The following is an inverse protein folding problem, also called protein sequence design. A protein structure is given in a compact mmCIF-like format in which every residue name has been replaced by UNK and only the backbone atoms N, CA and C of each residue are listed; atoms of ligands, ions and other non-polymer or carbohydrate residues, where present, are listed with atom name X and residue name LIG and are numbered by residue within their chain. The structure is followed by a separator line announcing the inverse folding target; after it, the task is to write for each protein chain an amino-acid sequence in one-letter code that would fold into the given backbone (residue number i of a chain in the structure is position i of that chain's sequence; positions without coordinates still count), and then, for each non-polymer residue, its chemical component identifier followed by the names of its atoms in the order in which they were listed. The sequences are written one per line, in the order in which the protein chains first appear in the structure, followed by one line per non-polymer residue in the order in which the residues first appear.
data_IF_929316868996
#
_entry.id   IF_929316868996
#
_cell.length_a   1.000
_cell.length_b   1.000
_cell.length_c   1.000
_cell.angle_alpha   90.00
_cell.angle_beta   90.00
_cell.angle_gamma   90.00
#
_symmetry.space_group_name_H-M   'P 1'
#
loop_
_entity.id
_entity.type
_entity.pdbx_description
1 polymer ?
#
# COMPACT_ATOMS: atom_id res chain seq x y z
N UNK A 1 -13.99 -40.86 -38.23
CA UNK A 1 -13.93 -40.28 -37.48
C UNK A 1 -13.04 -39.73 -36.54
N UNK A 2 -12.03 -39.23 -36.73
CA UNK A 2 -10.69 -38.71 -35.72
C UNK A 2 -11.18 -38.43 -34.99
N UNK A 3 -11.02 -38.96 -33.80
CA UNK A 3 -11.55 -38.68 -32.05
C UNK A 3 -10.26 -37.41 -31.84
N UNK A 4 -10.37 -36.52 -32.21
CA UNK A 4 -8.75 -35.47 -31.42
C UNK A 4 -8.91 -35.60 -29.99
N UNK A 5 -7.91 -36.40 -29.40
CA UNK A 5 -7.55 -36.88 -28.53
C UNK A 5 -7.24 -35.46 -27.67
N UNK A 6 -7.81 -35.41 -26.15
CA UNK A 6 -7.71 -33.44 -26.11
C UNK A 6 -6.56 -33.94 -24.69
N UNK A 7 -5.48 -33.22 -25.02
CA UNK A 7 -4.41 -32.80 -24.88
C UNK A 7 -4.81 -32.14 -23.05
N UNK A 8 -3.94 -33.42 -21.86
CA UNK A 8 -3.48 -32.90 -20.89
C UNK A 8 -2.81 -31.46 -20.61
N UNK A 9 -3.19 -30.75 -19.68
CA UNK A 9 -2.43 -29.49 -19.32
C UNK A 9 -1.10 -29.35 -19.97
N UNK A 10 -0.09 -30.90 -18.67
CA UNK A 10 1.26 -31.21 -18.87
C UNK A 10 1.64 -31.71 -20.23
N UNK A 11 0.77 -31.77 -21.30
CA UNK A 11 1.47 -31.82 -22.57
C UNK A 11 1.28 -30.80 -23.63
N UNK A 12 0.45 -29.67 -22.95
CA UNK A 12 0.92 -28.29 -23.49
C UNK A 12 2.08 -27.73 -23.80
N UNK A 13 2.63 -26.81 -24.06
CA UNK A 13 3.52 -26.00 -24.68
C UNK A 13 4.01 -25.22 -22.87
N UNK A 14 5.24 -25.53 -22.79
CA UNK A 14 5.49 -24.90 -21.38
C UNK A 14 5.12 -23.65 -20.85
N UNK A 15 5.13 -22.48 -22.18
CA UNK A 15 4.76 -21.21 -21.83
C UNK A 15 3.09 -21.19 -21.93
N UNK A 16 2.31 -22.47 -22.28
CA UNK A 16 0.94 -22.36 -21.85
C UNK A 16 0.55 -22.76 -20.70
N UNK A 17 1.34 -23.74 -20.35
CA UNK A 17 0.90 -24.06 -19.07
C UNK A 17 0.58 -22.92 -17.68
N UNK A 18 -0.60 -22.65 -17.15
CA UNK A 18 -0.73 -21.62 -16.51
C UNK A 18 0.34 -21.37 -15.36
N UNK A 19 0.71 -22.60 -14.47
CA UNK A 19 2.13 -22.07 -13.77
C UNK A 19 3.20 -22.00 -13.84
N UNK A 20 3.68 -22.75 -14.74
CA UNK A 20 5.07 -21.95 -16.09
C UNK A 20 4.73 -20.91 -16.63
N UNK A 21 3.52 -20.35 -16.63
CA UNK A 21 3.76 -19.27 -17.28
C UNK A 21 3.55 -17.74 -16.18
N UNK A 22 2.64 -18.23 -15.44
CA UNK A 22 2.94 -17.62 -13.94
C UNK A 22 4.53 -17.07 -13.95
N UNK A 23 5.03 -18.13 -13.19
CA UNK A 23 6.86 -18.50 -13.01
C UNK A 23 7.48 -17.37 -14.03
N UNK A 24 7.19 -17.83 -15.58
CA UNK A 24 7.92 -16.64 -16.29
C UNK A 24 7.69 -15.71 -16.52
N UNK A 25 6.25 -15.19 -16.43
CA UNK A 25 5.85 -13.71 -17.09
C UNK A 25 5.47 -13.01 -16.05
N UNK A 26 5.12 -13.47 -15.01
CA UNK A 26 4.54 -13.00 -13.88
C UNK A 26 2.78 -13.08 -13.85
N UNK A 27 2.08 -12.84 -13.03
CA UNK A 27 0.94 -12.64 -12.66
C UNK A 27 -0.21 -11.70 -13.39
N UNK A 28 0.04 -11.39 -14.20
CA UNK A 28 -0.44 -10.00 -15.71
C UNK A 28 -0.65 -10.76 -16.70
N UNK A 29 -0.04 -11.86 -16.69
CA UNK A 29 -0.03 -12.60 -18.35
C UNK A 29 -0.69 -13.55 -18.58
N UNK A 30 -1.43 -14.06 -17.22
CA UNK A 30 -2.55 -15.21 -17.20
C UNK A 30 -4.20 -14.23 -17.04
N UNK A 31 -5.15 -15.37 -17.68
CA UNK A 31 -6.57 -14.64 -17.93
C UNK A 31 -7.19 -15.42 -17.03
N UNK A 32 -7.91 -14.44 -15.90
CA UNK A 32 -8.76 -14.97 -14.98
C UNK A 32 -9.14 -16.49 -15.00
N UNK A 33 -9.37 -17.23 -16.03
CA UNK A 33 -9.45 -18.91 -16.13
C UNK A 33 -8.23 -19.58 -15.62
N UNK A 34 -7.29 -19.09 -16.27
CA UNK A 34 -6.09 -19.71 -15.67
C UNK A 34 -5.97 -19.60 -14.70
N UNK A 35 -5.94 -18.29 -13.48
CA UNK A 35 -5.68 -18.22 -12.20
C UNK A 35 -7.08 -19.15 -11.35
N UNK A 36 -7.66 -18.91 -11.43
CA UNK A 36 -8.72 -19.95 -10.96
C UNK A 36 -8.41 -21.54 -11.12
N UNK A 37 -7.83 -21.67 -12.50
CA UNK A 37 -6.91 -23.42 -12.82
C UNK A 37 -6.30 -23.34 -12.20
N UNK A 38 -4.96 -22.64 -11.64
CA UNK A 38 -3.91 -22.66 -10.52
C UNK A 38 -4.61 -23.18 -9.07
N UNK A 39 -6.01 -22.21 -9.15
CA UNK A 39 -6.54 -22.41 -7.73
C UNK A 39 -7.00 -24.16 -7.63
N UNK A 40 -7.56 -24.30 -8.41
CA UNK A 40 -8.21 -25.75 -8.31
C UNK A 40 -7.35 -26.86 -8.58
N UNK A 41 -6.55 -26.79 -9.43
CA UNK A 41 -5.06 -27.57 -9.45
C UNK A 41 -5.01 -28.55 -10.33
N UNK A 42 -6.81 -28.82 -10.86
CA UNK A 42 -6.85 -30.11 -11.87
C UNK A 42 -8.88 -30.12 -11.94
N UNK A 43 -8.95 -30.37 -13.32
CA UNK A 43 -9.76 -30.66 -13.61
C UNK A 43 -11.33 -32.27 -13.47
N UNK A 44 -11.46 -32.47 -14.21
CA UNK A 44 -11.82 -33.39 -14.22
C UNK A 44 -11.37 -34.46 -15.19
N UNK A 45 -12.29 -35.95 -15.89
CA UNK A 45 -12.30 -36.85 -16.58
C UNK A 45 -12.48 -36.16 -17.92
N UNK A 46 -13.08 -34.97 -18.19
CA UNK A 46 -13.83 -34.84 -19.47
C UNK A 46 -12.97 -33.16 -19.88
N UNK A 47 -12.76 -32.77 -18.78
CA UNK A 47 -12.15 -30.47 -18.63
C UNK A 47 -10.89 -30.83 -18.11
N UNK A 48 -9.56 -30.32 -18.56
CA UNK A 48 -9.02 -29.81 -18.03
C UNK A 48 -9.46 -28.86 -16.71
N UNK A 49 -8.16 -28.45 -16.04
CA UNK A 49 -8.46 -27.12 -15.21
C UNK A 49 -8.88 -26.03 -16.07
N UNK A 50 -7.95 -25.16 -16.29
CA UNK A 50 -8.59 -24.13 -17.83
C UNK A 50 -9.86 -24.47 -18.01
N UNK A 51 -10.46 -25.36 -19.03
CA UNK A 51 -11.85 -25.63 -19.22
C UNK A 51 -13.09 -25.72 -18.16
N UNK A 52 -12.17 -26.26 -16.88
CA UNK A 52 -13.64 -26.02 -16.05
C UNK A 52 -13.51 -24.48 -15.63
N UNK A 53 -12.51 -24.30 -14.95
CA UNK A 53 -12.45 -22.80 -14.72
C UNK A 53 -12.88 -21.92 -15.46
N UNK A 54 -12.94 -21.68 -17.03
CA UNK A 54 -13.37 -21.29 -18.01
C UNK A 54 -15.21 -21.13 -17.56
N UNK A 55 -15.82 -22.72 -17.51
CA UNK A 55 -17.38 -22.64 -17.54
C UNK A 55 -17.03 -22.22 -15.98
N UNK A 56 -16.84 -22.03 -15.32
CA UNK A 56 -17.66 -21.54 -13.82
C UNK A 56 -17.30 -19.88 -14.09
N UNK A 57 -16.74 -19.45 -15.23
CA UNK A 57 -16.23 -18.03 -14.74
C UNK A 57 -17.58 -17.37 -16.06
N UNK A 58 -17.73 -18.46 -16.94
CA UNK A 58 -19.07 -18.15 -17.75
C UNK A 58 -20.40 -18.34 -17.09
N UNK A 59 -20.49 -19.12 -16.08
CA UNK A 59 -21.49 -19.44 -15.30
C UNK A 59 -21.97 -17.88 -14.28
N UNK A 60 -21.01 -17.02 -14.46
CA UNK A 60 -20.98 -15.68 -13.77
C UNK A 60 -21.05 -14.68 -14.73
N UNK A 61 -21.31 -14.73 -15.88
CA UNK A 61 -20.97 -14.18 -16.67
C UNK A 61 -19.77 -13.65 -17.19
N UNK A 62 -18.79 -14.27 -17.02
CA UNK A 62 -17.44 -13.62 -17.00
C UNK A 62 -16.91 -12.51 -16.09
N UNK A 63 -17.69 -12.49 -14.80
CA UNK A 63 -17.45 -11.56 -14.62
C UNK A 63 -17.16 -12.26 -12.75
N UNK A 64 -15.58 -11.39 -11.92
CA UNK A 64 -15.23 -12.12 -10.87
C UNK A 64 -15.90 -11.83 -9.69
N UNK A 65 -16.35 -10.50 -10.09
CA UNK A 65 -18.16 -10.08 -8.46
C UNK A 65 -19.04 -11.00 -8.69
N UNK A 66 -19.48 -11.46 -9.67
CA UNK A 66 -20.92 -12.30 -9.85
C UNK A 66 -20.10 -13.65 -9.47
N UNK A 67 -19.00 -13.98 -9.78
CA UNK A 67 -18.12 -14.99 -9.75
C UNK A 67 -18.12 -15.32 -7.73
N UNK A 68 -17.64 -13.95 -7.16
CA UNK A 68 -17.52 -13.85 -5.50
C UNK A 68 -19.08 -13.97 -4.78
N UNK A 69 -19.84 -13.77 -5.37
CA UNK A 69 -21.15 -13.81 -4.80
C UNK A 69 -21.57 -15.64 -5.04
N UNK A 70 -21.07 -16.14 -5.44
CA UNK A 70 -21.06 -17.71 -4.99
C UNK A 70 -20.68 -18.38 -3.90
N UNK A 71 -21.25 -18.94 -3.21
CA UNK A 71 -21.29 -20.02 -2.35
C UNK A 71 -19.97 -21.05 -2.70
N UNK A 72 -19.95 -21.99 -1.37
CA UNK A 72 -19.59 -23.44 -1.56
C UNK A 72 -20.29 -24.26 -2.33
N UNK A 73 -21.18 -24.78 -1.81
CA UNK A 73 -22.64 -25.24 -2.61
C UNK A 73 -22.74 -24.76 -4.21
N UNK A 74 -22.82 -23.53 -4.41
CA UNK A 74 -22.74 -23.46 -6.13
C UNK A 74 -21.88 -23.76 -6.74
N UNK A 75 -20.59 -23.60 -6.12
CA UNK A 75 -19.45 -23.98 -7.16
C UNK A 75 -19.25 -25.35 -6.70
N UNK A 76 -19.72 -26.30 -5.65
CA UNK A 76 -19.64 -27.78 -6.01
C UNK A 76 -20.74 -28.29 -7.00
N UNK A 77 -21.83 -27.80 -7.19
CA UNK A 77 -22.67 -28.26 -8.82
C UNK A 77 -21.76 -28.40 -9.69
N UNK A 78 -20.88 -27.79 -10.22
CA UNK A 78 -19.74 -27.91 -11.27
C UNK A 78 -19.04 -29.59 -10.88
N UNK A 79 -19.69 -30.50 -11.79
CA UNK A 79 -18.42 -31.68 -12.35
C UNK A 79 -17.16 -31.40 -11.92
N UNK A 80 -16.36 -31.99 -11.25
CA UNK A 80 -14.69 -31.73 -10.61
C UNK A 80 -14.61 -30.76 -10.01
N UNK A 81 -15.66 -29.95 -9.06
CA UNK A 81 -15.56 -28.81 -8.28
C UNK A 81 -15.91 -29.78 -6.69
N UNK A 82 -14.78 -30.56 -5.52
CA UNK A 82 -15.23 -30.75 -4.84
C UNK A 82 -15.24 -29.69 -3.55
N UNK A 83 -15.65 -30.10 -2.27
CA UNK A 83 -15.51 -28.94 -1.13
C UNK A 83 -14.09 -28.32 -1.35
N UNK A 84 -12.55 -28.63 -1.27
CA UNK A 84 -11.74 -28.74 -1.51
C UNK A 84 -11.42 -26.90 -2.46
N UNK A 85 -11.34 -27.26 -3.37
CA UNK A 85 -11.76 -26.69 -4.65
C UNK A 85 -12.15 -25.53 -4.71
N UNK A 86 -14.12 -25.49 -4.11
CA UNK A 86 -14.75 -25.04 -3.99
C UNK A 86 -14.47 -23.70 -2.39
N UNK A 87 -13.95 -24.07 -1.72
CA UNK A 87 -13.30 -23.08 -0.65
C UNK A 87 -11.61 -22.75 -1.41
N UNK A 88 -11.37 -23.14 -1.96
CA UNK A 88 -9.84 -22.24 -2.27
C UNK A 88 -10.12 -21.40 -3.44
N UNK A 89 -11.13 -21.15 -4.37
CA UNK A 89 -12.10 -20.25 -4.71
C UNK A 89 -12.52 -19.64 -3.92
N UNK A 90 -13.68 -19.68 -3.40
CA UNK A 90 -14.59 -18.74 -1.99
C UNK A 90 -13.36 -17.53 -1.51
N UNK A 91 -12.11 -18.81 -1.04
CA UNK A 91 -10.83 -17.93 0.13
C UNK A 91 -10.56 -16.95 -0.90
N UNK A 92 -9.96 -17.57 -2.04
CA UNK A 92 -8.88 -16.14 -3.04
C UNK A 92 -9.86 -14.83 -3.41
N UNK A 93 -11.13 -14.92 -3.71
CA UNK A 93 -11.74 -14.35 -4.04
C UNK A 93 -12.38 -12.85 -2.87
N UNK A 94 -12.30 -13.96 -1.21
CA UNK A 94 -12.64 -13.32 -0.50
C UNK A 94 -11.13 -12.35 0.19
N UNK A 95 -10.38 -12.87 0.02
CA UNK A 95 -8.81 -12.17 -0.12
C UNK A 95 -8.63 -11.19 -1.22
N UNK A 96 -9.13 -11.09 -2.12
CA UNK A 96 -9.11 -10.23 -3.33
C UNK A 96 -10.07 -8.76 -2.89
N UNK A 97 -11.40 -9.24 -2.06
CA UNK A 97 -12.22 -8.08 -1.63
C UNK A 97 -11.76 -7.50 -0.28
N UNK A 98 -11.17 -8.23 0.65
CA UNK A 98 -10.79 -7.49 1.73
C UNK A 98 -9.23 -6.66 1.05
N UNK A 99 -8.66 -7.05 0.51
CA UNK A 99 -7.77 -6.39 -0.32
C UNK A 99 -8.05 -4.86 -0.83
N UNK A 100 -8.83 -5.15 -1.53
CA UNK A 100 -9.92 -4.14 -2.06
C UNK A 100 -10.38 -3.12 -0.96
N UNK A 101 -11.13 -3.27 0.43
CA UNK A 101 -11.42 -2.74 0.96
C UNK A 101 -10.04 -2.49 1.63
N UNK A 102 -8.97 -2.71 1.61
CA UNK A 102 -7.91 -2.50 2.87
C UNK A 102 -7.31 -1.15 1.77
N UNK A 103 -7.58 -1.13 0.68
CA UNK A 103 -6.96 -0.41 -0.03
C UNK A 103 -7.73 1.48 -0.58
N UNK A 104 -8.90 0.80 0.04
CA UNK A 104 -10.19 1.70 0.09
C UNK A 104 -9.76 2.89 1.74
N UNK A 105 -8.83 2.48 2.35
CA UNK A 105 -7.66 3.42 3.16
C UNK A 105 -7.30 4.42 2.25
N UNK A 106 -7.94 5.25 2.19
CA UNK A 106 -7.65 6.50 1.56
C UNK A 106 -7.26 7.12 1.73
N UNK A 107 -5.52 7.38 1.89
CA UNK A 107 -4.30 7.40 2.12
C UNK A 107 -4.96 9.04 2.06
N UNK A 108 -4.76 9.80 3.41
CA UNK A 108 -5.21 10.90 3.68
C UNK A 108 -4.48 11.58 3.22
N UNK A 109 -4.87 12.47 2.37
CA UNK A 109 -4.29 14.03 1.38
C UNK A 109 -4.38 14.80 2.42
N UNK A 110 -2.82 15.55 2.76
CA UNK A 110 -2.67 16.95 3.10
C UNK A 110 -2.53 17.57 2.04
N UNK A 111 -3.40 18.61 2.06
CA UNK A 111 -4.10 20.01 1.06
C UNK A 111 -3.39 21.47 2.04
N UNK A 112 -3.04 21.41 3.19
CA UNK A 112 -2.81 22.46 3.68
C UNK A 112 -1.96 21.68 5.23
N UNK A 113 -1.32 23.34 5.65
CA UNK A 113 -0.76 22.90 7.33
C UNK A 113 -1.88 22.03 8.18
N UNK A 114 -3.41 22.65 8.05
CA UNK A 114 -4.18 22.06 9.34
C UNK A 114 -4.25 20.87 9.17
N UNK A 115 -3.86 19.65 7.80
CA UNK A 115 -4.13 18.48 7.98
C UNK A 115 -2.63 17.99 7.84
N UNK A 116 -1.92 18.47 7.98
CA UNK A 116 -0.44 17.73 8.21
C UNK A 116 -0.73 18.22 10.47
N UNK A 117 -0.98 19.08 10.88
CA UNK A 117 -1.36 19.42 12.04
C UNK A 117 -2.32 18.04 12.74
N UNK A 118 -3.43 18.35 12.50
CA UNK A 118 -4.20 17.27 12.26
C UNK A 118 -3.91 15.86 12.59
N UNK A 119 -3.20 15.59 11.87
CA UNK A 119 -2.20 14.13 11.78
C UNK A 119 -1.09 14.50 12.64
N UNK A 120 -0.93 15.15 12.72
CA UNK A 120 0.84 15.36 14.19
C UNK A 120 0.23 15.19 15.93
N UNK A 121 -1.10 16.26 15.64
CA UNK A 121 -1.26 16.16 17.30
C UNK A 121 -1.56 15.57 18.01
N UNK A 122 -2.88 14.08 17.66
CA UNK A 122 -2.62 13.09 18.23
C UNK A 122 -1.42 11.95 18.49
N UNK A 123 -0.50 13.11 18.27
CA UNK A 123 0.86 11.88 18.37
C UNK A 123 1.45 12.73 18.96
N UNK A 124 1.93 13.49 19.58
CA UNK A 124 2.86 14.67 19.71
C UNK A 124 1.86 15.75 20.88
N UNK A 125 0.99 15.67 20.89
CA UNK A 125 0.49 16.69 21.82
C UNK A 125 0.44 16.63 23.32
N UNK A 126 0.56 15.65 23.68
CA UNK A 126 0.02 15.12 24.67
C UNK A 126 1.94 14.99 25.50
N UNK A 127 2.54 14.62 24.49
CA UNK A 127 4.17 14.37 25.07
C UNK A 127 4.54 15.06 25.99
N UNK A 128 5.38 14.67 26.86
CA UNK A 128 6.23 15.22 27.97
C UNK A 128 7.53 15.46 27.59
N UNK A 129 7.88 14.90 26.21
CA UNK A 129 9.19 15.46 25.81
C UNK A 129 8.85 15.80 24.21
N UNK A 130 10.12 16.41 23.47
CA UNK A 130 10.18 16.67 22.57
C UNK A 130 10.54 15.43 21.49
N UNK A 131 9.69 14.77 20.51
CA UNK A 131 9.68 13.96 19.54
C UNK A 131 10.12 14.48 18.11
N UNK A 132 10.86 14.57 17.10
CA UNK A 132 10.78 15.00 15.86
C UNK A 132 10.60 13.45 14.66
N UNK A 133 9.35 13.88 14.33
CA UNK A 133 8.75 12.86 12.99
C UNK A 133 8.86 13.80 11.87
N UNK A 134 8.67 12.65 10.93
CA UNK A 134 8.26 12.79 9.35
C UNK A 134 7.53 12.67 8.94
N UNK A 135 6.64 13.13 7.89
CA UNK A 135 5.29 12.39 7.11
C UNK A 135 5.90 12.68 5.58
N UNK A 136 5.75 10.79 5.28
CA UNK A 136 6.48 10.86 3.68
C UNK A 136 5.21 11.35 3.11
N UNK A 137 4.78 12.31 1.98
CA UNK A 137 4.06 11.87 1.23
C UNK A 137 4.05 12.05 -0.61
N UNK A 138 3.16 11.49 -1.40
CA UNK A 138 3.87 11.75 -2.76
C UNK A 138 3.17 12.42 -3.97
N UNK A 139 3.40 12.50 -5.11
CA UNK A 139 2.77 14.10 -5.98
C UNK A 139 1.69 14.36 -6.03
N UNK A 140 0.67 13.37 -5.03
CA UNK A 140 -0.15 14.19 -5.22
C UNK A 140 -0.81 14.50 -3.72
N UNK A 141 0.46 14.64 -3.30
CA UNK A 141 0.24 15.08 -1.54
C UNK A 141 -0.57 13.77 -0.83
N UNK A 142 -0.51 12.77 -1.16
CA UNK A 142 -1.18 11.39 -0.39
C UNK A 142 0.05 10.65 0.91
N UNK A 143 -1.23 10.69 1.86
CA UNK A 143 0.63 10.33 2.70
C UNK A 143 1.14 8.70 2.50
N UNK A 144 1.82 8.72 2.56
CA UNK A 144 2.93 7.53 2.05
C UNK A 144 3.25 6.48 3.58
N UNK A 145 3.75 6.92 4.39
CA UNK A 145 3.94 6.26 5.68
C UNK A 145 4.87 7.57 6.35
N UNK A 146 4.72 7.62 8.10
CA UNK A 146 5.16 8.36 9.11
C UNK A 146 6.02 7.69 10.07
N UNK A 147 6.96 8.18 10.63
CA UNK A 147 7.98 7.99 11.16
C UNK A 147 8.77 8.72 12.46
N UNK A 148 8.71 8.24 13.36
CA UNK A 148 9.71 9.28 14.38
C UNK A 148 11.51 9.09 13.75
N UNK A 149 11.56 10.11 13.95
CA UNK A 149 13.32 10.12 13.63
C UNK A 149 14.34 10.19 14.76
N UNK A 150 13.72 10.91 15.85
CA UNK A 150 14.28 11.35 17.50
C UNK A 150 13.72 11.46 18.46
N UNK A 151 13.94 10.99 19.69
CA UNK A 151 12.96 11.01 20.95
C UNK A 151 14.46 12.08 21.42
N UNK A 152 14.06 13.59 22.07
CA UNK A 152 15.07 14.17 22.78
C UNK A 152 14.99 14.30 24.65
N UNK A 153 15.96 13.67 24.74
CA UNK A 153 16.13 14.23 26.31
C UNK A 153 16.40 15.82 26.37
N UNK A 154 16.71 16.29 27.52
CA UNK A 154 17.16 17.42 28.33
C UNK A 154 17.87 18.63 27.63
N UNK A 155 18.29 17.77 26.61
CA UNK A 155 19.53 18.43 26.27
C UNK A 155 18.94 18.90 24.52
N UNK A 156 17.89 18.39 23.72
CA UNK A 156 18.14 18.41 22.93
C UNK A 156 18.01 17.41 21.96
N UNK A 157 17.67 17.34 20.56
CA UNK A 157 17.23 15.52 19.89
C UNK A 157 18.48 15.86 18.55
N UNK A 158 19.19 14.49 18.65
CA UNK A 158 20.20 14.84 17.34
C UNK A 158 19.46 14.47 15.97
N UNK A 159 19.46 15.03 15.07
CA UNK A 159 17.90 14.49 13.74
C UNK A 159 19.53 14.51 12.90
N UNK A 160 19.56 13.05 12.24
CA UNK A 160 20.39 12.77 11.61
C UNK A 160 19.71 12.48 9.91
N UNK A 161 19.58 13.58 9.03
CA UNK A 161 19.40 13.43 7.80
C UNK A 161 19.01 12.79 6.66
N UNK A 162 20.44 11.70 6.78
CA UNK A 162 20.52 10.61 6.45
C UNK A 162 19.59 9.52 6.32
N UNK A 163 18.50 9.59 7.61
CA UNK A 163 18.06 8.55 8.13
C UNK A 163 16.28 8.98 7.32
N UNK A 164 16.37 10.34 7.47
CA UNK A 164 15.13 10.77 6.99
C UNK A 164 14.95 10.96 5.43
N UNK A 165 15.95 10.88 4.42
CA UNK A 165 16.17 10.87 3.10
C UNK A 165 16.59 9.43 3.01
N UNK A 166 17.23 8.37 3.51
CA UNK A 166 16.95 6.98 3.32
C UNK A 166 15.40 6.37 3.33
N UNK A 167 14.67 6.88 4.44
CA UNK A 167 13.23 6.73 4.65
C UNK A 167 12.05 7.34 3.49
N UNK A 168 13.12 8.54 2.76
CA UNK A 168 11.82 8.80 1.67
C UNK A 168 12.45 8.30 0.47
N UNK A 169 13.04 8.11 0.28
CA UNK A 169 13.90 6.83 -0.89
C UNK A 169 13.20 5.66 -0.87
N UNK A 170 13.26 4.86 0.41
CA UNK A 170 12.60 3.98 0.41
C UNK A 170 11.18 3.76 -0.27
N UNK A 171 10.53 4.91 0.49
CA UNK A 171 8.89 4.86 0.09
C UNK A 171 8.91 5.47 -1.16
N UNK A 172 10.03 5.76 -2.02
CA UNK A 172 9.48 6.79 -3.32
C UNK A 172 8.75 8.15 -3.00
N UNK A 173 9.24 8.82 -1.82
CA UNK A 173 8.24 10.13 -1.53
C UNK A 173 8.66 11.34 -2.31
N UNK A 174 7.70 11.93 -2.78
CA UNK A 174 7.79 13.18 -3.52
C UNK A 174 8.36 14.53 -2.72
N UNK A 175 7.34 13.83 -1.39
CA UNK A 175 7.56 15.06 -0.06
C UNK A 175 7.69 14.71 1.06
N UNK A 176 8.20 15.68 1.91
CA UNK A 176 8.48 15.27 3.11
C UNK A 176 7.69 16.59 4.26
N UNK A 177 6.93 16.04 5.52
CA UNK A 177 6.25 17.56 6.36
C UNK A 177 7.23 17.23 7.74
N UNK A 178 7.68 17.80 8.06
CA UNK A 178 8.35 17.88 9.15
C UNK A 178 7.27 17.80 10.28
N UNK A 179 8.06 17.20 11.70
CA UNK A 179 6.79 17.61 13.05
C UNK A 179 7.48 17.72 13.87
N UNK A 180 7.60 18.33 14.87
CA UNK A 180 8.14 18.57 16.20
C UNK A 180 7.27 18.85 17.55
N UNK A 181 7.03 17.93 18.70
CA UNK A 181 6.53 19.24 19.70
C UNK A 181 7.39 20.02 20.58
N UNK A 182 6.76 20.96 21.15
CA UNK A 182 7.28 22.13 22.06
C UNK A 182 6.21 21.54 23.50
N UNK A 183 6.97 20.23 24.30
CA UNK A 183 6.21 20.42 25.82
C UNK A 183 5.68 21.13 26.63
N UNK A 184 6.70 22.46 26.65
CA UNK A 184 6.49 23.97 27.16
C UNK A 184 5.27 24.82 26.41
N UNK A 185 4.94 24.48 25.51
CA UNK A 185 3.60 25.14 24.46
C UNK A 185 4.27 26.14 24.24
N UNK A 186 5.39 26.75 23.78
CA UNK A 186 6.08 27.44 23.06
C UNK A 186 5.59 27.42 21.79
N UNK A 187 4.95 28.37 20.76
CA UNK A 187 4.58 28.48 19.47
C UNK A 187 5.61 29.64 18.50
N UNK A 188 6.92 28.84 19.18
CA UNK A 188 7.95 29.53 17.99
C UNK A 188 9.12 28.95 17.80
N UNK A 189 9.33 28.80 16.25
CA UNK A 189 10.53 28.13 15.93
C UNK A 189 11.55 28.76 16.85
N UNK A 190 12.51 28.00 16.98
CA UNK A 190 14.05 27.97 17.35
C UNK A 190 14.94 27.99 16.50
N UNK A 191 16.35 29.12 16.76
CA UNK A 191 17.36 28.68 15.43
C UNK A 191 17.84 27.25 15.31
N UNK A 192 17.77 26.18 16.11
CA UNK A 192 17.52 24.75 15.94
C UNK A 192 16.87 24.37 14.88
N UNK A 193 15.51 24.61 14.97
CA UNK A 193 14.57 24.22 14.41
C UNK A 193 14.59 24.86 12.59
N UNK A 194 15.00 26.06 12.79
CA UNK A 194 15.52 26.47 11.16
C UNK A 194 16.63 26.59 10.83
N UNK A 195 17.84 25.75 11.78
CA UNK A 195 19.08 25.52 11.09
C UNK A 195 18.55 23.80 10.10
N UNK A 196 18.01 23.16 11.44
CA UNK A 196 17.73 21.75 10.88
C UNK A 196 16.52 21.93 10.09
N UNK A 197 15.42 22.20 9.77
CA UNK A 197 14.42 22.45 8.66
C UNK A 197 15.54 22.93 7.17
N UNK A 198 16.15 23.93 7.09
CA UNK A 198 17.30 23.99 6.02
C UNK A 198 17.90 23.41 5.25
N UNK A 199 18.85 22.28 6.25
CA UNK A 199 19.50 21.43 6.20
C UNK A 199 18.51 20.16 5.94
N UNK A 200 17.76 19.60 5.67
CA UNK A 200 16.64 19.06 5.95
C UNK A 200 16.63 19.05 4.23
N UNK A 201 15.97 20.54 4.03
CA UNK A 201 15.63 21.57 3.01
C UNK A 201 16.44 20.84 1.94
N UNK A 202 17.60 21.83 2.11
CA UNK A 202 18.59 21.36 1.04
C UNK A 202 19.34 20.03 0.19
N UNK A 203 19.25 19.57 1.06
CA UNK A 203 20.05 17.85 1.08
C UNK A 203 18.45 16.51 0.76
N UNK A 204 17.23 17.44 0.57
CA UNK A 204 16.17 16.42 -0.06
C UNK A 204 16.11 17.04 -1.20
N UNK A 205 16.41 18.58 -1.96
CA UNK A 205 16.13 19.08 -2.97
C UNK A 205 17.22 18.37 -3.98
N UNK A 206 18.09 18.28 -3.38
CA UNK A 206 19.29 16.80 -4.23
C UNK A 206 18.72 15.58 -4.71
N UNK A 207 17.67 15.27 -4.67
CA UNK A 207 16.83 14.28 -4.78
C UNK A 207 15.42 14.81 -5.29
N UNK A 208 15.29 15.60 -5.44
CA UNK A 208 13.78 16.05 -6.47
C UNK A 208 13.31 15.47 -5.19
N UNK A 209 12.81 15.72 -3.73
CA UNK A 209 12.34 15.81 -3.07
C UNK A 209 11.89 16.95 -1.96
N UNK A 210 10.04 17.59 -2.43
CA UNK A 210 10.16 18.31 -1.72
C UNK A 210 9.98 18.72 0.19
N UNK A 211 10.54 19.17 0.70
CA UNK A 211 10.08 19.57 1.86
C UNK A 211 9.11 20.84 2.11
N UNK A 212 7.79 20.51 2.24
CA UNK A 212 6.28 20.64 1.75
C UNK A 212 6.39 22.01 3.46
N UNK A 213 6.46 21.36 4.11
CA UNK A 213 6.06 22.23 5.65
C UNK A 213 7.31 21.67 7.18
N UNK A 214 7.25 22.79 7.85
CA UNK A 214 7.79 22.23 9.47
C UNK A 214 6.35 22.41 10.47
N UNK A 215 5.53 21.70 10.74
CA UNK A 215 4.63 21.89 11.57
C UNK A 215 5.66 21.62 13.30
N UNK A 216 5.23 22.56 13.99
CA UNK A 216 5.30 22.18 15.62
C UNK A 216 4.53 22.70 16.14
N UNK A 217 4.22 21.64 17.14
CA UNK A 217 2.88 21.12 18.02
C UNK A 217 2.92 21.15 19.29
N UNK A 218 2.14 22.48 19.76
CA UNK A 218 1.90 22.42 21.18
C UNK A 218 0.61 21.57 21.79
N UNK A 219 0.27 21.70 22.97
CA UNK A 219 -1.00 21.18 23.53
C UNK A 219 -2.27 21.88 22.84
N UNK A 220 -2.51 22.20 22.12
CA UNK A 220 -4.27 22.73 21.59
C UNK A 220 -3.89 23.62 20.30
N UNK A 221 -2.10 23.50 20.05
CA UNK A 221 -2.22 24.77 18.45
C UNK A 221 -0.61 24.15 18.40
N UNK A 222 -0.65 24.79 16.55
CA UNK A 222 0.09 24.26 15.86
C UNK A 222 1.01 25.81 15.16
N UNK A 223 2.49 25.68 15.30
CA UNK A 223 2.74 26.46 13.78
C UNK A 223 3.53 25.92 12.63
N UNK A 224 2.84 26.57 11.59
CA UNK A 224 3.18 26.08 10.26
C UNK A 224 4.31 27.35 9.98
N UNK A 225 5.61 26.48 9.51
CA UNK A 225 6.64 27.55 9.17
C UNK A 225 6.55 27.80 7.53
N UNK A 226 5.91 27.54 6.54
CA UNK A 226 5.44 27.67 5.51
C UNK A 226 4.31 28.59 5.65
N UNK A 227 3.20 28.58 6.51
CA UNK A 227 2.40 29.87 6.66
C UNK A 227 3.37 30.85 6.99
N UNK A 228 3.80 31.16 8.18
CA UNK A 228 4.70 32.33 8.50
C UNK A 228 5.86 32.66 7.68
N UNK A 229 5.93 31.85 6.30
CA UNK A 229 6.73 32.43 5.10
C UNK A 229 8.59 31.99 6.15
N UNK A 230 8.70 31.45 6.76
CA UNK A 230 9.97 30.82 7.23
C UNK A 230 10.49 29.80 6.54
N UNK A 231 9.95 28.93 5.39
CA UNK A 231 10.70 27.86 4.82
C UNK A 231 11.24 27.91 3.73
N UNK A 232 12.27 29.03 3.75
CA UNK A 232 13.16 29.38 3.13
C UNK A 232 14.05 28.61 2.61
#
# INVERSE_FOLDING_TARGET
MNEYKKLKIKEWAVEDRPREKLLANGQRSLTDAELIAILIGSGNLEETAVELARRILTSAGNNLNELGRKGIDDLKQFNGIGEAKAISIVAALELGRRRKDAEVFIKKKITGSKDAADFFLPLLGDLPHEEFWILLVDRGNKILDHFMVSQGGISGTIIDVRIILKKALDKLASGIILSHNHPSGTMQASDADMKITRKIKNSAELMDISVLDHIIIGQNSYLSLADEGLLY
#
